data_IF_554828704234
#
_entry.id   IF_554828704234
#
_cell.length_a   1.000
_cell.length_b   1.000
_cell.length_c   1.000
_cell.angle_alpha   90.00
_cell.angle_beta   90.00
_cell.angle_gamma   90.00
#
_symmetry.space_group_name_H-M   'P 1'
#
loop_
_entity.id
_entity.type
_entity.pdbx_description
1 polymer ?
#
# COMPACT_ATOMS: atom_id res chain seq x y z
N UNK A 1 6.47 3.31 -13.92
CA UNK A 1 5.27 4.10 -13.21
C UNK A 1 5.19 5.67 -13.43
N UNK A 2 6.50 6.26 -12.71
CA UNK A 2 6.27 7.59 -12.70
C UNK A 2 6.55 8.21 -14.32
N UNK A 3 7.31 7.77 -15.08
CA UNK A 3 7.09 8.83 -16.28
C UNK A 3 6.07 8.64 -17.21
N UNK A 4 5.17 7.39 -16.69
CA UNK A 4 3.88 7.04 -17.55
C UNK A 4 2.69 8.20 -17.02
N UNK A 5 2.66 8.23 -15.71
CA UNK A 5 1.88 9.09 -14.67
C UNK A 5 1.87 10.39 -15.33
N UNK A 6 3.36 10.77 -15.46
CA UNK A 6 3.39 12.48 -15.91
C UNK A 6 3.55 12.52 -17.34
N UNK A 7 2.93 11.27 -18.30
CA UNK A 7 2.22 11.46 -19.44
C UNK A 7 0.87 11.32 -19.82
N UNK A 8 0.26 11.30 -18.19
CA UNK A 8 -1.05 11.17 -18.23
C UNK A 8 -2.00 12.07 -17.65
N UNK A 9 -0.84 13.44 -17.83
CA UNK A 9 -1.90 14.49 -17.03
C UNK A 9 -1.91 14.18 -15.34
N UNK A 10 -1.26 13.63 -14.56
CA UNK A 10 -1.15 13.94 -12.93
C UNK A 10 -0.23 14.91 -12.42
N UNK A 11 -0.82 15.14 -11.92
CA UNK A 11 -0.64 16.66 -10.77
C UNK A 11 -0.05 16.13 -9.43
N UNK A 12 0.79 16.69 -8.95
CA UNK A 12 1.34 17.13 -7.58
C UNK A 12 1.73 15.52 -7.49
N UNK A 13 2.82 15.26 -8.68
CA UNK A 13 3.26 13.66 -8.43
C UNK A 13 4.26 13.80 -6.95
N UNK A 14 4.52 12.89 -5.93
CA UNK A 14 5.27 13.09 -5.16
C UNK A 14 5.72 11.37 -5.48
N UNK A 15 7.36 10.97 -5.63
CA UNK A 15 7.65 9.54 -5.60
C UNK A 15 7.99 9.08 -4.45
N UNK A 16 7.57 8.28 -3.42
CA UNK A 16 7.79 8.30 -2.30
C UNK A 16 8.45 6.64 -2.34
N UNK A 17 8.71 6.14 -3.41
CA UNK A 17 9.20 4.41 -3.90
C UNK A 17 10.72 4.18 -2.84
N UNK A 18 11.02 3.62 -2.39
CA UNK A 18 12.31 3.44 -1.51
C UNK A 18 13.05 2.44 -2.11
N UNK A 19 14.25 3.04 -2.66
CA UNK A 19 14.85 2.21 -3.24
C UNK A 19 15.62 0.83 -2.69
N UNK A 20 15.88 1.34 -1.66
CA UNK A 20 16.76 0.17 -0.53
C UNK A 20 15.99 -0.18 0.61
N UNK A 21 15.58 -1.34 0.74
CA UNK A 21 14.94 -1.88 1.98
C UNK A 21 13.32 -1.72 1.69
N UNK A 22 12.28 -2.36 2.76
CA UNK A 22 10.83 -1.85 2.65
C UNK A 22 10.85 -1.18 3.61
N UNK A 23 9.32 -0.27 3.14
CA UNK A 23 8.31 0.83 4.09
C UNK A 23 8.43 0.81 5.16
N UNK A 24 9.01 1.98 6.25
CA UNK A 24 8.61 2.23 6.94
C UNK A 24 7.71 2.66 7.65
N UNK A 25 7.24 2.41 9.42
CA UNK A 25 5.50 3.03 9.55
C UNK A 25 5.55 4.32 9.07
N UNK A 26 6.36 5.47 9.85
CA UNK A 26 6.62 6.81 9.33
C UNK A 26 6.38 7.47 7.32
N UNK A 27 6.99 6.41 6.78
CA UNK A 27 6.74 6.31 5.29
C UNK A 27 5.21 5.86 4.85
N UNK A 28 4.61 4.76 5.91
CA UNK A 28 3.67 4.06 5.92
C UNK A 28 2.12 5.42 6.06
N UNK A 29 2.55 5.80 7.17
CA UNK A 29 1.48 6.73 7.68
C UNK A 29 1.77 8.28 7.14
N UNK A 30 2.95 8.54 6.18
CA UNK A 30 2.54 9.67 5.36
C UNK A 30 2.11 9.14 4.01
N UNK A 31 2.31 7.96 3.17
CA UNK A 31 1.46 6.99 2.23
C UNK A 31 -0.36 7.27 2.50
N UNK A 32 -0.67 7.15 3.44
CA UNK A 32 -2.13 7.17 4.41
C UNK A 32 -2.54 8.18 4.54
N UNK A 33 -1.38 9.48 4.70
CA UNK A 33 -2.24 10.76 4.95
C UNK A 33 -2.39 11.47 3.54
N UNK A 34 -1.63 10.73 2.34
CA UNK A 34 -2.17 11.16 0.79
C UNK A 34 -3.62 10.99 0.42
N UNK A 35 -3.84 9.42 0.69
CA UNK A 35 -5.35 8.45 0.77
C UNK A 35 -6.04 9.35 1.36
N UNK A 36 -6.20 9.79 2.52
CA UNK A 36 -6.84 10.40 2.95
C UNK A 36 -7.29 12.00 2.38
N UNK A 37 -6.01 12.35 2.05
CA UNK A 37 -6.29 14.15 1.60
C UNK A 37 -6.91 13.31 0.07
N UNK A 38 -7.53 12.49 -0.36
CA UNK A 38 -7.79 12.19 -1.87
C UNK A 38 -7.05 11.74 -2.84
N UNK A 39 -5.60 11.96 -2.43
CA UNK A 39 -4.72 11.78 -3.75
C UNK A 39 -4.41 10.49 -3.93
N UNK A 40 -4.39 9.72 -5.21
CA UNK A 40 -4.55 8.50 -5.66
C UNK A 40 -3.22 8.23 -5.22
N UNK A 41 -2.71 7.12 -4.64
CA UNK A 41 -1.79 5.98 -4.47
C UNK A 41 -1.81 4.65 -5.20
N UNK A 42 -0.45 4.56 -5.65
CA UNK A 42 -0.06 3.90 -6.50
C UNK A 42 1.06 3.11 -5.74
N UNK A 43 1.42 2.17 -4.98
CA UNK A 43 1.98 1.24 -4.00
C UNK A 43 2.72 0.19 -5.04
N UNK A 44 4.22 -0.04 -4.65
CA UNK A 44 4.93 -0.35 -5.09
C UNK A 44 5.05 -2.26 -4.10
N UNK A 45 4.91 -3.01 -4.21
CA UNK A 45 4.76 -4.26 -3.47
C UNK A 45 5.03 -5.91 -3.93
N UNK A 46 5.68 -6.36 -2.69
CA UNK A 46 5.96 -7.60 -2.91
C UNK A 46 4.51 -9.07 -3.07
N UNK A 47 4.11 -8.85 -3.88
CA UNK A 47 2.46 -9.72 -4.29
C UNK A 47 3.14 -11.47 -3.72
N UNK A 48 3.83 -11.90 -4.09
CA UNK A 48 3.80 -13.63 -3.46
C UNK A 48 3.85 -13.15 -1.59
N UNK A 49 4.29 -12.28 -1.22
CA UNK A 49 4.87 -11.99 0.26
C UNK A 49 3.10 -11.83 0.89
N UNK A 50 2.56 -11.20 0.13
CA UNK A 50 0.65 -10.54 0.50
C UNK A 50 -0.06 -11.53 0.15
N UNK A 51 -0.02 -12.06 -1.12
CA UNK A 51 -1.26 -12.76 -1.40
C UNK A 51 -0.71 -14.22 -1.61
N UNK A 52 0.80 -14.67 -1.09
CA UNK A 52 0.86 -16.17 -1.64
C UNK A 52 1.69 -16.75 -0.48
N UNK A 53 1.52 -15.70 0.75
CA UNK A 53 2.63 -16.50 2.00
C UNK A 53 3.73 -16.41 1.79
N UNK A 54 4.62 -16.13 0.66
CA UNK A 54 5.64 -16.06 0.47
C UNK A 54 6.68 -15.12 1.72
N UNK A 55 7.93 -15.92 2.24
CA UNK A 55 8.55 -15.35 3.03
C UNK A 55 9.95 -14.69 2.30
N UNK A 56 9.98 -14.39 0.85
CA UNK A 56 11.56 -14.31 0.61
C UNK A 56 11.33 -12.45 1.19
N UNK A 57 12.41 -11.88 0.77
CA UNK A 57 12.69 -10.37 1.39
C UNK A 57 12.69 -10.06 -0.26
N UNK A 58 12.43 -8.11 0.04
CA UNK A 58 13.30 -7.40 -1.40
C UNK A 58 12.71 -7.74 -2.81
N UNK A 59 11.76 -8.88 -2.54
CA UNK A 59 11.30 -8.89 -3.90
C UNK A 59 10.01 -8.18 -4.80
N UNK A 60 10.53 -7.04 -5.28
CA UNK A 60 9.40 -6.12 -5.95
C UNK A 60 9.14 -6.44 -7.43
N UNK A 61 7.16 -6.89 -6.85
CA UNK A 61 7.15 -7.38 -8.47
C UNK A 61 6.03 -7.48 -8.74
N UNK A 62 4.93 -6.09 -8.21
CA UNK A 62 3.53 -5.77 -8.05
C UNK A 62 3.06 -4.49 -8.04
N UNK A 63 2.18 -3.67 -8.83
CA UNK A 63 1.45 -2.23 -8.19
C UNK A 63 0.40 -2.58 -7.76
N UNK A 64 -0.27 -1.98 -6.89
CA UNK A 64 -1.83 -2.14 -6.49
C UNK A 64 -1.92 -0.38 -6.38
N UNK A 65 -3.36 -0.26 -6.71
CA UNK A 65 -4.08 1.24 -6.52
C UNK A 65 -4.89 0.80 -4.96
N UNK A 66 -4.58 2.11 -4.57
CA UNK A 66 -5.34 1.93 -3.16
C UNK A 66 -6.89 3.08 -3.91
N UNK A 67 -7.80 2.25 -3.07
CA UNK A 67 -8.92 2.64 -3.09
C UNK A 67 -9.83 3.31 -1.59
N UNK A 68 -9.09 2.56 -0.33
CA UNK A 68 -9.53 3.34 0.16
C UNK A 68 -8.12 3.30 1.61
N UNK A 69 -7.91 4.28 2.57
CA UNK A 69 -6.75 4.22 3.34
C UNK A 69 -6.52 3.13 3.77
N UNK A 70 -5.36 2.78 4.32
CA UNK A 70 -4.94 1.36 5.22
C UNK A 70 -5.30 1.43 6.54
N UNK A 71 -6.00 0.44 7.39
CA UNK A 71 -6.72 0.59 8.48
C UNK A 71 -6.26 -0.71 9.19
N UNK A 72 -6.80 -0.46 10.04
CA UNK A 72 -6.66 -1.51 11.37
C UNK A 72 -7.89 -2.55 10.96
N UNK A 73 -8.12 -3.87 11.00
CA UNK A 73 -9.21 -4.83 11.05
C UNK A 73 -9.29 -4.59 12.32
N UNK A 74 -9.17 -4.61 13.68
CA UNK A 74 -9.47 -4.74 14.68
C UNK A 74 -10.14 -3.27 15.29
N UNK A 75 -10.06 -2.36 15.03
CA UNK A 75 -10.32 -1.41 15.48
C UNK A 75 -11.27 0.02 14.49
N UNK A 76 -10.77 -0.72 13.16
CA UNK A 76 -11.13 0.89 12.59
C UNK A 76 -10.65 1.81 11.92
N UNK A 77 -9.58 2.07 12.92
CA UNK A 77 -9.06 3.56 13.34
C UNK A 77 -7.57 3.41 11.77
N UNK A 78 -7.83 4.47 11.27
CA UNK A 78 -6.35 4.24 10.63
C UNK A 78 -4.51 4.65 10.84
N UNK A 79 -4.13 3.57 10.16
CA UNK A 79 -2.65 3.50 10.35
C UNK A 79 -1.73 4.39 10.58
N UNK A 80 -1.29 5.19 11.41
CA UNK A 80 -0.46 6.15 11.39
C UNK A 80 1.46 5.54 12.29
N UNK A 81 1.95 6.50 12.81
CA UNK A 81 3.26 6.52 12.84
C UNK A 81 3.09 5.91 14.37
N UNK A 82 2.38 5.64 15.27
CA UNK A 82 1.97 4.75 16.70
C UNK A 82 1.10 3.57 16.44
N UNK A 83 0.89 3.00 15.45
CA UNK A 83 0.17 2.11 15.62
C UNK A 83 1.23 0.92 15.56
N UNK A 84 0.49 -0.09 16.27
CA UNK A 84 1.61 -1.08 16.41
C UNK A 84 1.86 -2.11 15.26
N UNK A 85 3.02 -2.87 15.47
CA UNK A 85 3.51 -3.79 14.15
C UNK A 85 2.61 -4.86 13.95
N UNK A 86 1.79 -5.37 15.26
CA UNK A 86 1.06 -6.60 15.56
C UNK A 86 -0.09 -6.35 15.05
N UNK A 87 -0.66 -5.19 15.06
CA UNK A 87 -2.20 -4.83 14.54
C UNK A 87 -2.30 -5.67 13.37
N UNK A 88 -3.64 -6.39 13.31
CA UNK A 88 -3.87 -6.79 11.93
C UNK A 88 -4.25 -5.41 10.76
N UNK A 89 -4.29 -5.43 9.40
CA UNK A 89 -4.75 -4.44 8.61
C UNK A 89 -5.65 -4.62 7.33
N UNK A 90 -6.21 -3.75 6.73
CA UNK A 90 -7.26 -3.80 5.96
C UNK A 90 -6.88 -2.87 5.15
N UNK A 91 -7.17 -3.23 3.87
CA UNK A 91 -7.07 -1.82 2.54
C UNK A 91 -7.99 -2.45 1.29
N UNK A 92 -8.70 -1.36 0.77
CA UNK A 92 -9.35 -1.67 -0.14
C UNK A 92 -8.74 -1.05 -1.11
N UNK A 93 -8.41 -2.43 -2.44
CA UNK A 93 -7.03 -1.60 -3.44
C UNK A 93 -8.01 -2.39 -4.52
N UNK A 94 -7.17 -1.94 -5.71
CA UNK A 94 -7.18 -2.62 -7.29
C UNK A 94 -5.92 -3.25 -7.11
N UNK A 95 -6.24 -4.51 -7.77
CA UNK A 95 -5.24 -5.21 -8.41
C UNK A 95 -5.72 -6.37 -8.63
N UNK A 96 -5.19 -7.04 -10.34
CA UNK A 96 -5.40 -8.21 -11.36
C UNK A 96 -7.05 -7.90 -11.72
N UNK A 97 -7.12 -6.52 -11.62
CA UNK A 97 -8.82 -6.36 -12.58
C UNK A 97 -9.55 -6.63 -11.43
N UNK A 98 -9.54 -6.68 -10.41
CA UNK A 98 -10.78 -6.46 -9.26
C UNK A 98 -10.58 -5.04 -7.85
N UNK A 99 -11.44 -4.40 -7.74
CA UNK A 99 -11.36 -3.45 -6.47
C UNK A 99 -12.29 -4.61 -5.49
N UNK A 100 -11.11 -5.06 -4.07
CA UNK A 100 -11.62 -6.02 -3.23
C UNK A 100 -10.85 -5.85 -1.93
N UNK A 101 -11.67 -5.89 -0.54
CA UNK A 101 -10.71 -5.74 0.59
C UNK A 101 -9.75 -6.84 0.98
N UNK A 102 -8.51 -6.85 1.09
CA UNK A 102 -7.47 -7.12 0.98
C UNK A 102 -7.83 -8.60 1.62
N UNK A 103 -8.42 -8.30 2.93
CA UNK A 103 -8.62 -9.50 3.59
C UNK A 103 -9.49 -11.03 2.26
N UNK A 104 -10.14 -10.06 1.39
CA UNK A 104 -11.14 -11.05 0.94
C UNK A 104 -9.99 -11.93 -0.79
N UNK A 105 -8.72 -11.37 -0.97
CA UNK A 105 -7.91 -12.03 -1.80
C UNK A 105 -7.33 -13.01 -1.72
N UNK A 106 -7.01 -13.49 -0.77
CA UNK A 106 -6.79 -15.38 -0.77
C UNK A 106 -6.45 -15.46 0.77
N UNK A 107 -5.97 -16.72 1.39
CA UNK A 107 -6.46 -17.32 2.67
C UNK A 107 -5.20 -16.61 3.57
N UNK A 108 -3.98 -16.26 2.82
CA UNK A 108 -2.58 -15.80 3.21
C UNK A 108 -2.61 -13.88 3.84
N UNK A 109 -3.99 -13.31 3.20
CA UNK A 109 -4.51 -12.06 3.01
C UNK A 109 -5.23 -11.79 4.17
N UNK A 110 -5.87 -12.77 5.20
CA UNK A 110 -6.85 -12.74 6.04
C UNK A 110 -5.97 -11.73 7.16
N UNK A 111 -5.16 -11.88 7.67
CA UNK A 111 -4.57 -12.04 9.15
C UNK A 111 -3.06 -11.39 8.67
N UNK A 112 -3.40 -10.45 7.71
CA UNK A 112 -1.74 -9.56 7.56
C UNK A 112 -1.66 -8.57 8.74
N UNK A 113 -0.35 -8.67 9.29
CA UNK A 113 -0.13 -7.66 10.52
C UNK A 113 0.33 -6.55 9.40
N UNK A 114 0.60 -5.42 10.39
CA UNK A 114 1.23 -4.15 9.95
C UNK A 114 2.61 -4.81 9.52
N UNK A 115 3.28 -4.93 10.48
CA UNK A 115 4.94 -5.22 10.13
C UNK A 115 4.91 -6.61 9.04
N UNK A 116 4.39 -7.09 8.50
CA UNK A 116 4.69 -7.70 6.88
C UNK A 116 4.10 -7.06 5.68
N UNK A 117 2.74 -6.12 6.20
CA UNK A 117 2.44 -5.44 5.19
C UNK A 117 3.50 -4.24 4.88
N UNK A 118 4.42 -4.02 5.93
CA UNK A 118 5.23 -3.17 6.15
C UNK A 118 6.42 -3.54 5.35
N UNK A 119 6.94 -4.80 5.81
CA UNK A 119 8.33 -5.71 5.06
C UNK A 119 7.52 -5.83 3.10
N UNK A 120 6.31 -6.25 2.99
CA UNK A 120 6.08 -6.93 1.83
C UNK A 120 6.06 -5.49 0.90
N UNK A 121 5.78 -3.72 1.27
CA UNK A 121 6.34 -2.85 0.94
C UNK A 121 7.24 -1.99 0.75
N UNK A 122 7.25 -1.30 -0.79
CA UNK A 122 8.50 -0.62 -1.55
C UNK A 122 7.81 1.02 -1.56
N UNK A 123 6.81 1.37 -0.91
CA UNK A 123 6.81 2.59 -0.97
C UNK A 123 5.77 2.91 -2.50
N UNK A 124 5.50 4.06 -2.70
CA UNK A 124 4.02 4.14 -3.07
C UNK A 124 4.55 5.94 -4.13
N UNK A 125 4.20 6.25 -5.40
CA UNK A 125 3.83 7.07 -5.75
C UNK A 125 2.24 7.34 -5.70
N UNK A 126 2.12 8.95 -5.39
CA UNK A 126 1.40 9.43 -4.95
C UNK A 126 0.66 10.69 -6.21
N UNK A 127 -0.10 11.34 -6.32
CA UNK A 127 -0.79 12.01 -7.37
C UNK A 127 -2.54 12.64 -7.24
N UNK A 128 -2.57 13.90 -7.62
CA UNK A 128 -3.76 14.01 -7.68
C UNK A 128 -4.61 13.74 -8.93
N UNK A 129 -5.52 13.10 -9.30
CA UNK A 129 -5.93 12.51 -10.36
C UNK A 129 -7.32 14.39 -11.07
N UNK A 130 -6.90 14.46 -11.93
CA UNK A 130 -7.46 15.12 -12.62
C UNK A 130 -9.14 14.57 -13.08
N UNK A 131 -10.38 15.19 -11.62
CA UNK A 131 -11.52 14.85 -12.30
C UNK A 131 -12.46 15.17 -13.65
#
# INVERSE_FOLDING_TARGET
MEKWLKKSDAKNLHNLVTIRGSSTLKEMAEINKYAIQGYRVVQLMSSPNIFAGATTPNFKAHWIVWESPLHSQQTGGIIDQYSRLTDTVDLKLFTWGKVKNLIEHSEYTKEITLKKFLNASFGAIVFEAIT
#
